data_IF_034964075728
#
_entry.id   IF_034964075728
#
_cell.length_a   1.000
_cell.length_b   1.000
_cell.length_c   1.000
_cell.angle_alpha   90.00
_cell.angle_beta   90.00
_cell.angle_gamma   90.00
#
_symmetry.space_group_name_H-M   'P 1'
#
loop_
_entity.id
_entity.type
_entity.pdbx_description
1 polymer ?
#
# COMPACT_ATOMS: atom_id res chain seq x y z
N UNK A 1 -30.03 -12.66 18.91
CA UNK A 1 -28.57 -13.06 19.30
C UNK A 1 -28.16 -13.58 20.57
N UNK A 2 -27.95 -15.04 20.14
CA UNK A 2 -28.04 -15.72 21.30
C UNK A 2 -26.43 -15.85 21.44
N UNK A 3 -26.35 -15.20 22.53
CA UNK A 3 -24.49 -15.63 23.32
C UNK A 3 -23.82 -16.70 23.36
N UNK A 4 -23.34 -17.06 22.92
CA UNK A 4 -22.54 -18.17 22.43
C UNK A 4 -21.22 -17.78 23.72
N UNK A 5 -21.43 -19.03 24.62
CA UNK A 5 -20.64 -19.42 26.12
C UNK A 5 -19.51 -19.26 25.34
N UNK A 6 -18.64 -18.19 26.13
CA UNK A 6 -17.18 -17.56 25.41
C UNK A 6 -15.90 -18.43 25.68
N UNK A 7 -16.08 -19.56 26.08
CA UNK A 7 -15.11 -20.78 26.13
C UNK A 7 -14.21 -20.99 25.68
N UNK A 8 -14.45 -21.07 24.22
CA UNK A 8 -14.24 -22.07 22.83
C UNK A 8 -14.02 -20.82 21.79
N UNK A 9 -14.11 -20.24 21.89
CA UNK A 9 -13.66 -19.13 20.60
C UNK A 9 -12.51 -19.06 20.31
N UNK A 10 -11.88 -19.21 18.83
CA UNK A 10 -10.34 -18.90 18.55
C UNK A 10 -9.37 -19.39 18.99
N UNK A 11 -9.81 -20.54 19.89
CA UNK A 11 -8.16 -21.26 20.11
C UNK A 11 -7.01 -21.44 19.53
N UNK A 12 -5.89 -20.88 19.55
CA UNK A 12 -5.02 -20.44 18.77
C UNK A 12 -4.28 -21.92 18.24
N UNK A 13 -5.03 -22.41 16.74
CA UNK A 13 -3.46 -23.80 17.15
C UNK A 13 -4.52 -24.58 16.32
N UNK A 14 -5.54 -25.02 16.14
CA UNK A 14 -6.82 -25.34 16.05
C UNK A 14 -7.25 -25.47 14.48
N UNK A 15 -7.44 -26.20 13.74
CA UNK A 15 -7.61 -26.57 12.39
C UNK A 15 -9.11 -26.49 12.34
N UNK A 16 -9.66 -26.06 10.92
CA UNK A 16 -11.02 -25.67 10.97
C UNK A 16 -12.05 -27.06 11.11
N UNK A 17 -11.00 -28.26 10.83
CA UNK A 17 -11.54 -29.64 11.40
C UNK A 17 -12.21 -29.76 12.80
N UNK A 18 -11.36 -29.54 13.75
CA UNK A 18 -11.46 -29.27 14.90
C UNK A 18 -12.41 -28.37 15.36
N UNK A 19 -12.71 -27.58 14.68
CA UNK A 19 -13.97 -26.38 15.22
C UNK A 19 -15.35 -26.84 14.58
N UNK A 20 -15.03 -28.00 13.60
CA UNK A 20 -16.16 -28.16 13.31
C UNK A 20 -16.64 -30.13 13.93
N UNK A 21 -15.73 -30.45 14.44
CA UNK A 21 -15.73 -31.05 15.54
C UNK A 21 -16.37 -30.39 17.08
N UNK A 22 -16.06 -29.51 17.09
CA UNK A 22 -15.94 -28.90 18.53
C UNK A 22 -17.62 -28.39 18.26
N UNK A 23 -18.14 -28.11 17.15
CA UNK A 23 -19.75 -27.85 17.24
C UNK A 23 -20.66 -28.87 17.74
N UNK A 24 -19.96 -29.80 17.47
CA UNK A 24 -20.60 -31.33 17.73
C UNK A 24 -20.88 -31.08 19.09
N UNK A 25 -19.73 -31.40 19.58
CA UNK A 25 -19.41 -31.59 21.58
C UNK A 25 -19.86 -30.31 21.79
N UNK A 26 -20.27 -29.30 21.56
CA UNK A 26 -20.31 -28.27 22.60
C UNK A 26 -22.21 -28.75 22.30
N UNK A 27 -23.03 -29.01 21.32
CA UNK A 27 -23.75 -29.52 21.24
C UNK A 27 -24.60 -30.87 21.64
N UNK A 28 -23.37 -31.73 22.41
CA UNK A 28 -24.04 -33.30 22.52
C UNK A 28 -25.25 -33.58 23.43
N UNK A 29 -25.54 -32.61 24.29
CA UNK A 29 -26.60 -32.81 25.31
C UNK A 29 -27.52 -32.47 24.08
N UNK A 30 -27.57 -31.80 23.37
CA UNK A 30 -28.99 -31.12 23.12
C UNK A 30 -29.07 -32.58 22.01
N UNK A 31 -28.19 -32.71 20.95
CA UNK A 31 -28.72 -34.03 20.49
C UNK A 31 -28.65 -35.40 20.75
N UNK A 32 -28.08 -35.52 22.67
CA UNK A 32 -28.89 -36.84 22.89
C UNK A 32 -30.23 -36.61 23.61
N UNK A 33 -30.44 -35.61 23.60
CA UNK A 33 -31.77 -35.20 24.20
C UNK A 33 -33.16 -35.05 22.96
N UNK A 34 -32.62 -34.97 21.71
CA UNK A 34 -33.65 -35.08 20.69
C UNK A 34 -33.39 -36.63 20.20
N UNK A 35 -32.39 -37.68 20.41
CA UNK A 35 -32.02 -38.82 20.38
C UNK A 35 -33.14 -39.58 21.17
N UNK A 36 -33.45 -39.48 22.56
CA UNK A 36 -34.55 -39.65 23.25
C UNK A 36 -35.57 -38.94 23.14
N UNK A 37 -35.29 -38.02 22.87
CA UNK A 37 -37.22 -37.89 22.24
C UNK A 37 -37.46 -38.51 20.89
N UNK A 38 -37.06 -38.75 19.92
CA UNK A 38 -37.33 -39.40 18.89
C UNK A 38 -37.89 -41.26 19.31
N UNK A 39 -36.82 -41.91 20.15
CA UNK A 39 -37.28 -43.03 20.59
C UNK A 39 -38.49 -42.96 21.40
N UNK A 40 -38.72 -41.94 21.98
CA UNK A 40 -39.99 -41.89 23.20
C UNK A 40 -41.45 -41.56 22.25
N UNK A 41 -40.75 -40.75 20.88
CA UNK A 41 -42.00 -40.69 19.62
C UNK A 41 -42.34 -42.13 19.20
N UNK A 42 -41.35 -42.80 18.90
CA UNK A 42 -41.66 -43.63 18.38
C UNK A 42 -42.17 -45.19 18.74
N UNK A 43 -41.89 -45.49 20.09
CA UNK A 43 -42.79 -46.38 21.28
C UNK A 43 -43.95 -45.65 21.65
N UNK A 44 -44.06 -44.20 21.62
CA UNK A 44 -45.64 -43.82 21.83
C UNK A 44 -46.73 -44.09 20.69
N UNK A 45 -46.01 -44.42 19.68
CA UNK A 45 -46.41 -44.70 18.23
C UNK A 45 -47.14 -46.41 18.29
N UNK A 46 -45.98 -46.71 18.60
CA UNK A 46 -46.56 -48.42 18.69
C UNK A 46 -47.50 -49.16 19.50
N UNK A 47 -47.41 -48.36 21.22
CA UNK A 47 -47.85 -49.01 21.75
C UNK A 47 -49.37 -48.01 22.44
N UNK A 48 -49.58 -46.68 21.92
CA UNK A 48 -50.49 -45.59 22.39
C UNK A 48 -50.81 -44.97 20.99
N UNK A 49 -51.93 -44.20 21.04
CA UNK A 49 -52.53 -42.97 20.20
C UNK A 49 -52.54 -41.72 20.69
N UNK A 50 -51.38 -41.34 20.93
CA UNK A 50 -51.55 -39.72 21.35
C UNK A 50 -52.61 -38.92 20.81
N UNK A 51 -53.82 -38.19 22.02
CA UNK A 51 -54.07 -36.86 21.22
C UNK A 51 -54.28 -35.87 20.76
N UNK A 52 -54.72 -35.19 19.86
CA UNK A 52 -54.43 -34.33 18.74
C UNK A 52 -53.43 -33.45 19.57
N UNK A 53 -53.97 -32.49 20.77
CA UNK A 53 -52.73 -32.02 21.76
C UNK A 53 -51.02 -31.95 22.00
N UNK A 54 -51.52 -33.58 22.12
CA UNK A 54 -50.46 -34.06 22.72
C UNK A 54 -49.15 -34.06 21.22
N UNK A 55 -49.86 -34.69 20.05
CA UNK A 55 -49.13 -34.65 19.14
C UNK A 55 -48.33 -33.60 18.54
N UNK A 56 -49.19 -32.33 18.43
CA UNK A 56 -48.38 -30.96 18.40
C UNK A 56 -47.50 -30.69 18.76
N UNK A 57 -47.39 -31.08 20.52
CA UNK A 57 -46.58 -30.66 21.30
C UNK A 57 -45.42 -31.80 20.90
N UNK A 58 -45.60 -33.04 20.72
CA UNK A 58 -44.52 -33.99 20.07
C UNK A 58 -43.89 -33.44 18.85
N UNK A 59 -44.32 -32.81 18.10
CA UNK A 59 -44.11 -32.03 16.63
C UNK A 59 -42.80 -30.71 17.37
N UNK A 60 -43.60 -29.94 18.11
CA UNK A 60 -43.11 -28.83 18.43
C UNK A 60 -41.05 -29.25 19.16
N UNK A 61 -41.12 -30.06 19.97
CA UNK A 61 -40.31 -30.91 20.68
C UNK A 61 -39.24 -31.27 19.54
N UNK A 62 -39.94 -32.24 18.53
CA UNK A 62 -39.05 -32.78 17.44
C UNK A 62 -38.18 -31.57 16.79
N UNK A 63 -39.22 -30.76 16.38
CA UNK A 63 -38.63 -29.26 15.39
C UNK A 63 -37.75 -28.80 15.93
N UNK A 64 -37.62 -28.46 17.46
CA UNK A 64 -36.45 -27.74 17.92
C UNK A 64 -35.01 -28.24 18.11
N UNK A 65 -35.03 -29.67 17.90
CA UNK A 65 -34.35 -30.28 18.17
C UNK A 65 -34.05 -30.21 16.90
N UNK A 66 -34.26 -30.27 15.48
CA UNK A 66 -33.87 -30.66 14.17
C UNK A 66 -33.38 -29.35 13.92
N UNK A 67 -33.92 -28.04 14.11
CA UNK A 67 -33.68 -26.68 14.22
C UNK A 67 -31.87 -26.42 15.20
N UNK A 68 -31.79 -26.99 16.22
CA UNK A 68 -30.42 -27.17 16.39
C UNK A 68 -29.68 -27.67 15.20
N UNK A 69 -30.12 -29.03 15.47
CA UNK A 69 -28.95 -29.75 14.30
C UNK A 69 -28.72 -28.96 12.95
N UNK A 70 -30.09 -28.06 12.15
CA UNK A 70 -29.29 -27.20 10.99
C UNK A 70 -28.11 -26.13 11.56
N UNK A 71 -28.95 -25.40 13.14
CA UNK A 71 -28.08 -24.47 13.07
C UNK A 71 -26.66 -24.79 13.43
N UNK A 72 -26.08 -25.74 13.84
CA UNK A 72 -24.84 -26.73 13.77
C UNK A 72 -24.56 -26.36 12.27
N UNK A 73 -25.12 -27.60 11.47
CA UNK A 73 -24.52 -27.32 9.95
C UNK A 73 -24.58 -26.33 9.38
N UNK A 74 -24.83 -25.31 9.61
CA UNK A 74 -25.12 -23.76 9.06
C UNK A 74 -23.37 -23.26 9.41
N UNK A 75 -22.99 -23.40 11.17
CA UNK A 75 -22.11 -23.05 11.73
C UNK A 75 -20.69 -24.04 10.73
N UNK A 76 -21.17 -25.63 10.82
CA UNK A 76 -19.70 -25.85 10.24
C UNK A 76 -20.03 -25.82 8.90
N UNK A 77 -20.93 -25.55 8.39
CA UNK A 77 -20.36 -24.89 6.79
C UNK A 77 -19.75 -23.83 6.63
N UNK A 78 -20.54 -22.39 7.91
CA UNK A 78 -19.43 -21.49 7.69
C UNK A 78 -17.84 -21.32 7.88
N UNK A 79 -17.24 -22.11 8.59
CA UNK A 79 -16.38 -22.50 9.16
C UNK A 79 -15.55 -23.23 8.13
N UNK A 80 -16.08 -24.02 7.40
CA UNK A 80 -15.18 -24.45 6.06
C UNK A 80 -14.76 -23.54 5.10
N UNK A 81 -16.09 -22.74 4.82
CA UNK A 81 -16.16 -21.39 3.76
C UNK A 81 -15.13 -20.80 3.99
N UNK A 82 -14.70 -19.83 5.49
CA UNK A 82 -14.33 -19.23 5.60
C UNK A 82 -12.61 -19.58 5.56
N UNK A 83 -12.44 -20.82 5.89
CA UNK A 83 -11.03 -21.24 5.91
C UNK A 83 -10.73 -21.42 4.15
N UNK A 84 -11.52 -22.62 3.09
CA UNK A 84 -11.15 -22.31 2.02
C UNK A 84 -11.07 -20.62 1.76
N UNK A 85 -11.98 -19.71 1.83
CA UNK A 85 -11.63 -18.21 1.10
C UNK A 85 -10.32 -17.65 1.92
N UNK A 86 -10.13 -17.51 2.81
CA UNK A 86 -8.76 -17.50 3.00
C UNK A 86 -7.40 -18.04 2.57
N UNK A 87 -7.51 -19.41 2.31
CA UNK A 87 -6.37 -20.10 1.63
C UNK A 87 -6.16 -19.56 0.19
N UNK A 88 -7.87 -19.50 -0.52
CA UNK A 88 -7.43 -18.79 -1.83
C UNK A 88 -7.09 -17.41 -1.68
N UNK A 89 -7.15 -16.68 -0.68
CA UNK A 89 -6.80 -15.14 -0.82
C UNK A 89 -5.31 -15.02 -0.48
N UNK A 90 -4.78 -16.22 0.65
CA UNK A 90 -3.01 -16.31 0.81
C UNK A 90 -2.57 -16.59 -0.31
N UNK A 91 -2.74 -17.66 -1.00
CA UNK A 91 -2.75 -17.78 -2.55
C UNK A 91 -2.31 -16.94 -3.65
N UNK A 92 -3.76 -16.50 -3.93
CA UNK A 92 -3.25 -15.26 -4.87
C UNK A 92 -2.59 -13.97 -4.36
N UNK A 93 -2.52 -13.77 -2.68
CA UNK A 93 -0.98 -12.60 -2.17
C UNK A 93 0.11 -13.79 -2.93
N UNK A 94 0.61 -14.80 -2.29
CA UNK A 94 1.66 -15.08 -2.78
C UNK A 94 1.99 -14.88 -4.24
N UNK A 95 0.95 -15.20 -4.99
CA UNK A 95 1.08 -14.99 -6.58
C UNK A 95 1.55 -13.86 -6.95
N UNK A 96 0.36 -12.93 -6.60
CA UNK A 96 1.01 -11.50 -7.08
C UNK A 96 2.49 -10.84 -6.44
N UNK A 97 2.43 -11.75 -5.30
CA UNK A 97 4.71 -11.12 -4.86
C UNK A 97 5.31 -11.21 -6.15
N UNK A 98 5.11 -12.66 -6.03
CA UNK A 98 5.86 -13.72 -7.46
C UNK A 98 6.13 -12.58 -8.80
N UNK A 99 4.41 -12.59 -9.03
CA UNK A 99 4.45 -11.73 -10.24
C UNK A 99 5.42 -10.13 -10.46
N UNK A 100 4.99 -9.57 -9.18
CA UNK A 100 5.67 -7.97 -8.88
C UNK A 100 7.49 -8.31 -8.60
N UNK A 101 7.97 -9.51 -8.28
CA UNK A 101 9.33 -9.78 -8.11
C UNK A 101 9.99 -10.23 -9.59
N UNK A 102 8.78 -10.52 -10.64
CA UNK A 102 9.01 -10.53 -11.84
C UNK A 102 9.20 -9.69 -12.52
N UNK A 103 8.43 -8.50 -12.46
CA UNK A 103 7.94 -7.68 -13.05
C UNK A 103 9.38 -6.57 -13.02
N UNK A 104 9.88 -6.36 -11.47
CA UNK A 104 11.10 -5.88 -11.14
C UNK A 104 11.89 -6.02 -11.83
N UNK A 105 12.64 -7.35 -11.66
CA UNK A 105 13.81 -8.02 -11.70
C UNK A 105 13.59 -7.38 -13.63
N UNK A 106 12.30 -7.32 -14.49
CA UNK A 106 12.64 -7.37 -15.42
C UNK A 106 12.58 -5.64 -16.09
N UNK A 107 12.10 -5.05 -15.23
CA UNK A 107 12.69 -3.54 -15.29
C UNK A 107 14.53 -2.43 -14.95
N UNK A 108 14.74 -3.66 -13.87
CA UNK A 108 16.32 -3.82 -13.52
C UNK A 108 16.73 -4.34 -14.35
N UNK A 109 16.44 -5.24 -15.47
CA UNK A 109 17.35 -5.63 -16.17
C UNK A 109 17.38 -4.79 -17.65
N UNK A 110 16.29 -4.21 -17.79
CA UNK A 110 16.21 -3.15 -18.89
C UNK A 110 16.83 -2.27 -18.26
N UNK A 111 17.10 -1.48 -17.51
CA UNK A 111 17.50 -0.61 -17.10
C UNK A 111 19.27 -0.75 -16.89
N UNK A 112 19.62 -1.77 -16.62
CA UNK A 112 21.29 -2.11 -16.77
C UNK A 112 21.35 -2.56 -17.96
N UNK A 113 20.49 -3.29 -19.14
CA UNK A 113 20.63 -3.01 -20.66
C UNK A 113 21.69 -1.54 -21.16
N UNK A 114 20.37 -0.89 -21.03
CA UNK A 114 20.31 0.89 -21.07
C UNK A 114 21.62 1.41 -20.81
N UNK A 115 21.89 1.64 -19.53
CA UNK A 115 23.72 1.26 -18.87
C UNK A 115 24.61 0.97 -19.65
N UNK A 116 24.42 -0.09 -19.78
CA UNK A 116 25.66 -0.76 -20.74
C UNK A 116 25.25 -0.23 -22.23
N UNK A 117 24.55 0.00 -22.70
CA UNK A 117 24.41 0.41 -24.26
C UNK A 117 24.95 2.29 -23.98
N UNK A 118 25.09 2.57 -23.05
CA UNK A 118 25.52 4.07 -23.00
C UNK A 118 26.53 4.51 -22.40
N UNK A 119 27.21 3.01 -21.84
CA UNK A 119 28.70 3.44 -21.07
C UNK A 119 29.53 2.79 -21.88
N UNK A 120 29.19 1.36 -22.40
CA UNK A 120 30.10 0.73 -22.87
C UNK A 120 30.02 0.41 -24.65
N UNK A 121 28.50 0.48 -24.74
CA UNK A 121 28.53 -0.04 -26.65
C UNK A 121 29.33 0.82 -27.20
N UNK A 122 30.49 0.73 -28.00
CA UNK A 122 31.33 1.44 -28.62
C UNK A 122 30.55 1.99 -30.19
N UNK A 123 29.55 0.77 -30.61
CA UNK A 123 29.07 1.21 -31.76
C UNK A 123 27.73 2.24 -31.56
N UNK A 124 26.84 1.84 -30.26
CA UNK A 124 25.84 3.11 -29.99
C UNK A 124 27.04 4.24 -29.78
N UNK A 125 27.83 4.55 -28.38
CA UNK A 125 28.45 5.85 -27.99
C UNK A 125 29.12 6.47 -29.37
N UNK A 126 29.25 5.59 -30.44
CA UNK A 126 30.09 6.25 -31.87
C UNK A 126 29.18 6.70 -32.77
N UNK A 127 28.04 6.45 -32.60
CA UNK A 127 27.08 6.99 -33.39
C UNK A 127 26.72 8.33 -32.84
N UNK A 128 26.15 8.26 -31.02
CA UNK A 128 25.33 8.76 -30.62
C UNK A 128 26.74 10.64 -30.43
N UNK A 129 28.26 10.14 -30.33
CA UNK A 129 29.32 11.52 -30.40
C UNK A 129 28.76 11.84 -32.18
N UNK A 130 28.67 11.16 -32.99
CA UNK A 130 28.42 11.66 -34.70
C UNK A 130 27.39 12.89 -34.80
N UNK A 131 26.23 12.28 -34.07
CA UNK A 131 24.75 12.78 -33.89
C UNK A 131 24.81 14.43 -32.61
N UNK A 132 25.92 13.83 -32.28
CA UNK A 132 26.24 15.18 -30.85
C UNK A 132 26.67 16.31 -31.86
N UNK A 133 27.98 15.69 -32.45
CA UNK A 133 28.56 16.80 -32.99
C UNK A 133 28.17 17.33 -34.32
N UNK A 134 26.96 16.62 -35.21
CA UNK A 134 26.29 16.92 -35.76
C UNK A 134 25.40 18.28 -35.47
N UNK A 135 24.63 17.96 -34.36
CA UNK A 135 23.50 19.03 -33.64
C UNK A 135 24.63 20.19 -32.99
N UNK A 136 25.68 20.35 -32.63
CA UNK A 136 26.26 21.16 -32.36
C UNK A 136 26.92 22.09 -33.37
N UNK A 137 27.34 21.49 -34.73
CA UNK A 137 27.43 22.27 -36.05
C UNK A 137 26.27 22.73 -36.45
N UNK A 138 25.11 22.21 -36.29
CA UNK A 138 23.93 22.89 -36.65
C UNK A 138 23.69 24.09 -35.88
N UNK A 139 23.71 23.95 -34.33
CA UNK A 139 23.54 24.63 -33.74
C UNK A 139 24.60 26.21 -33.94
N UNK A 140 25.83 26.07 -34.12
CA UNK A 140 26.57 27.02 -34.62
C UNK A 140 26.35 28.38 -35.37
N UNK A 141 26.50 29.23 -34.64
CA UNK A 141 25.76 30.48 -35.44
C UNK A 141 27.06 30.45 -36.44
N UNK A 142 26.15 30.67 -38.28
CA UNK A 142 27.37 31.06 -38.96
C UNK A 142 27.73 32.51 -38.96
N UNK A 143 28.81 32.37 -38.23
CA UNK A 143 29.47 33.50 -38.39
C UNK A 143 29.39 34.60 -39.89
N UNK A 144 28.79 35.08 -39.72
CA UNK A 144 28.68 35.93 -41.63
C UNK A 144 29.73 36.89 -41.10
N UNK A 145 31.21 36.37 -41.64
CA UNK A 145 32.02 37.31 -41.75
C UNK A 145 31.48 38.53 -43.54
N UNK A 146 30.91 39.45 -42.47
CA UNK A 146 30.94 40.67 -43.00
C UNK A 146 31.77 41.85 -41.83
N UNK A 147 32.52 42.06 -42.41
CA UNK A 147 33.48 43.39 -41.52
C UNK A 147 32.42 44.18 -41.62
N UNK A 148 31.41 44.39 -40.60
CA UNK A 148 30.47 45.19 -40.66
C UNK A 148 28.98 45.04 -39.50
N UNK A 149 29.75 46.17 -38.38
CA UNK A 149 29.29 46.94 -37.14
C UNK A 149 28.89 45.63 -36.01
N UNK A 150 30.24 45.69 -35.33
CA UNK A 150 29.92 45.37 -33.74
C UNK A 150 29.07 46.19 -32.91
N UNK A 151 28.03 45.75 -32.77
CA UNK A 151 26.94 46.36 -31.66
C UNK A 151 27.37 46.89 -30.64
N UNK A 152 27.16 48.09 -31.14
CA UNK A 152 27.04 49.35 -30.88
C UNK A 152 26.55 49.03 -28.90
N UNK A 153 27.17 48.83 -27.33
CA UNK A 153 27.37 49.07 -26.09
C UNK A 153 26.89 50.44 -26.04
N UNK A 154 26.28 50.45 -25.29
CA UNK A 154 25.65 51.64 -24.44
C UNK A 154 26.77 52.16 -24.08
N UNK A 155 27.50 51.53 -23.48
CA UNK A 155 28.66 51.17 -22.22
C UNK A 155 30.13 51.17 -22.99
N UNK A 156 30.59 52.79 -23.42
CA UNK A 156 32.03 52.60 -23.89
C UNK A 156 33.17 51.62 -23.36
N UNK A 157 34.00 50.31 -24.13
CA UNK A 157 34.94 49.50 -23.61
C UNK A 157 34.14 48.43 -23.28
N UNK A 158 33.18 47.77 -23.25
CA UNK A 158 32.53 46.57 -22.98
C UNK A 158 32.11 45.50 -23.79
N UNK A 159 33.52 44.27 -23.95
CA UNK A 159 34.03 43.60 -25.17
C UNK A 159 33.46 42.58 -24.98
N UNK A 160 32.49 41.86 -24.18
CA UNK A 160 31.64 41.00 -23.95
C UNK A 160 30.38 41.01 -23.51
N UNK A 161 29.07 40.43 -24.45
CA UNK A 161 27.63 40.49 -24.23
C UNK A 161 27.32 39.40 -23.10
N UNK A 162 27.12 39.15 -21.95
CA UNK A 162 27.03 38.45 -20.95
C UNK A 162 25.01 38.44 -21.29
N UNK A 163 24.79 37.06 -21.56
CA UNK A 163 23.12 36.71 -21.76
C UNK A 163 22.55 36.93 -20.60
N UNK A 164 21.26 37.87 -21.03
CA UNK A 164 20.35 38.34 -19.83
C UNK A 164 19.85 37.49 -19.00
N UNK A 165 21.00 36.87 -17.86
CA UNK A 165 20.26 36.55 -16.67
C UNK A 165 20.19 37.89 -15.34
N UNK A 166 19.42 37.14 -14.75
CA UNK A 166 19.15 38.47 -14.09
C UNK A 166 20.49 38.46 -12.91
N UNK A 167 21.13 39.82 -13.27
CA UNK A 167 22.38 39.95 -12.05
C UNK A 167 21.79 40.37 -10.80
N UNK A 168 22.06 39.43 -10.22
CA UNK A 168 22.04 40.10 -8.54
C UNK A 168 23.01 40.12 -8.16
N UNK A 169 23.63 41.15 -7.54
CA UNK A 169 24.56 41.71 -7.28
C UNK A 169 24.62 41.32 -5.85
N UNK A 170 25.52 40.10 -5.56
CA UNK A 170 25.24 39.53 -4.19
C UNK A 170 26.40 40.40 -3.48
N UNK A 171 25.99 41.51 -2.48
CA UNK A 171 27.14 42.22 -1.49
C UNK A 171 27.02 40.99 -0.91
N UNK A 172 28.34 40.56 -1.33
CA UNK A 172 28.78 39.56 0.08
C UNK A 172 28.75 39.73 1.61
N UNK A 173 28.30 38.75 2.51
CA UNK A 173 28.11 39.51 3.67
C UNK A 173 29.03 40.39 4.43
N UNK A 174 29.22 41.12 4.82
CA UNK A 174 30.47 41.98 5.17
C UNK A 174 31.38 41.29 6.06
N UNK A 175 32.66 41.23 5.75
CA UNK A 175 33.54 40.65 6.64
C UNK A 175 33.14 40.70 8.35
N UNK A 176 32.86 41.54 8.63
CA UNK A 176 32.14 42.00 10.25
C UNK A 176 31.41 40.31 10.97
N UNK A 177 30.52 40.18 9.72
CA UNK A 177 29.64 38.65 10.35
C UNK A 177 30.26 37.38 9.77
N UNK A 178 30.99 37.30 9.60
CA UNK A 178 31.92 36.13 8.53
C UNK A 178 33.42 35.86 9.33
N UNK A 179 33.83 36.80 9.88
CA UNK A 179 34.98 36.48 10.78
C UNK A 179 36.16 36.33 10.47
N UNK A 180 36.29 36.68 9.06
CA UNK A 180 38.30 36.77 8.12
C UNK A 180 38.33 35.41 8.19
N UNK A 181 39.65 35.16 7.80
CA UNK A 181 40.13 34.13 7.00
C UNK A 181 40.07 32.75 8.33
N UNK A 182 39.39 32.28 8.95
CA UNK A 182 39.65 31.07 9.72
C UNK A 182 38.18 30.70 9.47
N UNK A 183 37.98 29.74 8.75
CA UNK A 183 37.14 28.82 8.41
C UNK A 183 37.46 27.66 8.98
N UNK A 184 38.07 27.64 11.04
CA UNK A 184 38.71 25.95 11.04
C UNK A 184 38.23 26.28 12.55
N UNK A 185 36.97 26.08 12.88
CA UNK A 185 36.49 25.85 13.81
C UNK A 185 34.77 25.22 14.06
N UNK A 186 34.41 23.74 14.81
CA UNK A 186 33.57 22.81 14.64
C UNK A 186 31.92 23.62 15.03
N UNK A 187 31.70 24.70 14.37
CA UNK A 187 30.45 25.12 14.60
C UNK A 187 29.86 26.07 13.56
N UNK A 188 29.99 25.67 12.07
CA UNK A 188 28.54 25.82 11.30
C UNK A 188 27.12 25.75 11.29
N UNK A 189 26.59 26.82 11.70
CA UNK A 189 25.64 27.06 11.68
C UNK A 189 24.13 26.16 12.41
N UNK A 190 24.06 26.07 13.83
CA UNK A 190 22.30 25.45 14.22
C UNK A 190 21.44 27.08 14.05
N UNK A 191 20.66 26.52 13.25
CA UNK A 191 19.77 27.45 13.19
C UNK A 191 18.72 28.24 13.87
N UNK A 192 18.52 29.42 13.91
CA UNK A 192 17.98 29.91 14.99
C UNK A 192 16.42 30.71 14.18
N UNK A 193 15.44 29.92 14.88
CA UNK A 193 14.07 30.35 14.17
C UNK A 193 13.69 31.71 15.07
N UNK A 194 12.92 32.42 14.48
CA UNK A 194 12.28 33.71 14.62
C UNK A 194 10.83 33.78 14.18
N UNK A 195 10.09 33.54 15.77
CA UNK A 195 8.97 33.85 15.42
C UNK A 195 8.60 35.58 15.98
N UNK A 196 8.26 36.40 14.85
CA UNK A 196 7.53 37.46 15.30
C UNK A 196 6.24 37.67 15.01
N UNK A 197 5.16 38.10 15.68
CA UNK A 197 3.72 38.43 15.78
C UNK A 197 3.38 39.96 16.25
N UNK A 198 2.72 40.16 14.93
CA UNK A 198 1.99 41.59 15.36
C UNK A 198 2.26 42.85 16.28
N UNK A 199 1.81 43.97 14.95
CA UNK A 199 0.72 44.87 15.32
C UNK A 199 1.01 46.23 14.65
N UNK A 200 -0.29 46.48 13.53
CA UNK A 200 -0.73 47.97 13.52
C UNK A 200 0.34 49.12 13.17
N UNK A 201 -0.35 49.62 12.12
CA UNK A 201 -1.42 50.57 11.67
C UNK A 201 -1.22 51.88 10.53
N UNK A 202 -2.71 51.79 10.09
CA UNK A 202 -3.62 52.89 9.50
C UNK A 202 -2.36 53.39 8.21
N UNK A 203 -3.40 53.79 7.00
CA UNK A 203 -4.52 54.56 6.81
C UNK A 203 -5.22 54.46 5.77
N UNK A 204 -6.45 54.79 5.50
CA UNK A 204 -7.39 55.14 3.59
C UNK A 204 -6.63 56.07 3.60
N UNK A 205 -6.38 56.61 2.33
CA UNK A 205 -7.21 57.83 1.54
C UNK A 205 -7.66 56.84 -0.29
#
# INVERSE_FOLDING_TARGET
MINIPSGFENLPGLSAKDFVTLAIIRRYIDFKVGEVWSEVCAELQEEFRPIASDEEILKVISEVSENIGKMVIAYQTEVLENQYHQEIQEENKAYTKIQDVHKQKEMVNKSWEDFLTRTSNYEALKKAKRLQEKSIEASKSKSKTQSGAVHSTDIKGLGTTIGSGRLVTVESTPSQLVGGPLAATDRALKKISFCEGALKKNKRN
#
